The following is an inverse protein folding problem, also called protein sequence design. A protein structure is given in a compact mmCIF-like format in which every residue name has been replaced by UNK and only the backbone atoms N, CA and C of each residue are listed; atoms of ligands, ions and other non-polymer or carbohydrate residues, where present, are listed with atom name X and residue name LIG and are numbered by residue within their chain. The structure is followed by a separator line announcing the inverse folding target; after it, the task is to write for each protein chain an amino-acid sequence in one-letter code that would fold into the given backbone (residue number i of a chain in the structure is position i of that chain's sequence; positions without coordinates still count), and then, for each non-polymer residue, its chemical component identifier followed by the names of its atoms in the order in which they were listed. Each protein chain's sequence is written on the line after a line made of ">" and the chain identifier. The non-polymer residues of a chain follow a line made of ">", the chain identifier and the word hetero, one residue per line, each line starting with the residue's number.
data_IF_559423097341
#
_entry.id   IF_559423097341
#
_cell.length_a   1.000
_cell.length_b   1.000
_cell.length_c   1.000
_cell.angle_alpha   90.00
_cell.angle_beta   90.00
_cell.angle_gamma   90.00
#
_symmetry.space_group_name_H-M   'P 1'
#
loop_
_entity.id
_entity.type
_entity.pdbx_description
1 polymer ?
#
# COMPACT_ATOMS: atom_id res chain seq x y z
N UNK A 1 -11.29 4.30 0.89
CA UNK A 1 -11.32 4.80 2.19
C UNK A 1 -10.96 3.97 3.28
N UNK A 2 -11.65 3.30 3.36
CA UNK A 2 -11.77 2.44 4.66
C UNK A 2 -10.04 1.89 4.69
N UNK A 3 -9.62 1.12 3.96
CA UNK A 3 -7.98 1.04 4.58
C UNK A 3 -7.08 1.67 4.73
N UNK A 4 -7.09 3.08 4.12
CA UNK A 4 -6.37 4.19 4.50
C UNK A 4 -6.33 4.87 5.79
N UNK A 5 -8.04 4.59 5.94
CA UNK A 5 -8.18 5.41 6.86
C UNK A 5 -8.32 4.75 8.61
N UNK A 6 -8.23 3.49 8.55
CA UNK A 6 -8.50 2.62 9.51
C UNK A 6 -7.41 1.54 9.68
N UNK A 7 -7.30 1.03 8.56
CA UNK A 7 -6.59 -0.10 8.82
C UNK A 7 -5.11 -0.90 8.66
N UNK A 8 -4.71 0.21 7.78
CA UNK A 8 -3.42 0.65 7.15
C UNK A 8 -2.59 0.51 8.42
N UNK A 9 -2.73 1.74 9.28
CA UNK A 9 -2.00 1.91 10.55
C UNK A 9 -1.45 0.39 11.13
N UNK A 10 -2.03 -0.97 11.06
CA UNK A 10 -1.61 -2.02 11.56
C UNK A 10 -0.91 -2.67 10.67
N UNK A 11 -1.05 -2.59 9.70
CA UNK A 11 -0.34 -2.89 8.07
C UNK A 11 0.88 -4.09 8.79
N UNK A 12 1.63 -3.35 9.14
CA UNK A 12 2.79 -4.11 9.47
C UNK A 12 2.78 -5.20 10.24
N UNK A 13 2.09 -5.00 11.34
CA UNK A 13 2.12 -6.02 12.06
C UNK A 13 0.84 -7.03 11.80
N UNK A 14 -0.21 -7.14 11.15
CA UNK A 14 -1.02 -7.82 10.51
C UNK A 14 -0.90 -8.70 9.38
N UNK A 15 -0.10 -7.82 8.51
CA UNK A 15 0.12 -8.83 7.10
C UNK A 15 0.20 -9.93 6.77
N UNK A 16 1.20 -10.20 8.10
CA UNK A 16 1.93 -11.55 7.93
C UNK A 16 1.08 -13.08 8.70
N UNK A 17 -0.20 -12.61 9.16
CA UNK A 17 -0.87 -13.12 9.84
C UNK A 17 -2.24 -13.82 8.59
N UNK A 18 -1.83 -15.23 8.40
CA UNK A 18 -3.08 -14.77 7.09
C UNK A 18 -4.52 -15.67 8.02
N UNK A 19 -4.57 -15.51 8.98
CA UNK A 19 -6.19 -15.67 9.45
C UNK A 19 -6.53 -14.52 9.72
N UNK A 20 -6.03 -13.40 9.44
CA UNK A 20 -6.36 -12.06 9.66
C UNK A 20 -6.49 -11.24 8.68
N UNK A 21 -7.79 -10.05 8.37
CA UNK A 21 -7.78 -9.48 7.02
C UNK A 21 -6.64 -8.06 7.33
N UNK A 22 -5.37 -8.40 7.72
CA UNK A 22 -4.24 -7.48 7.74
C UNK A 22 -3.34 -7.28 6.37
N UNK A 23 -3.98 -6.90 5.74
CA UNK A 23 -3.85 -6.02 4.07
C UNK A 23 -5.15 -5.65 3.20
N UNK A 24 -4.64 -4.73 2.49
CA UNK A 24 -5.79 -4.08 1.73
C UNK A 24 -6.48 -4.94 1.16
N UNK A 25 -6.12 -5.99 0.18
CA UNK A 25 -6.69 -6.86 -0.51
C UNK A 25 -6.85 -5.86 -2.24
N UNK A 26 -6.36 -5.05 -2.04
CA UNK A 26 -6.42 -4.17 -3.92
C UNK A 26 -5.74 -5.04 -4.94
N UNK A 27 -4.61 -5.75 -4.31
CA UNK A 27 -3.96 -6.08 -5.78
C UNK A 27 -4.57 -6.59 -6.83
N UNK A 28 -5.69 -7.55 -6.88
CA UNK A 28 -6.47 -7.90 -7.90
C UNK A 28 -7.26 -6.33 -9.17
N UNK A 29 -7.60 -5.39 -7.76
CA UNK A 29 -7.99 -4.23 -8.67
C UNK A 29 -7.12 -3.11 -9.43
N UNK A 30 -5.93 -3.52 -8.94
CA UNK A 30 -4.39 -2.63 -9.00
C UNK A 30 -3.69 -3.77 -10.30
N UNK A 31 -4.20 -4.73 -10.30
CA UNK A 31 -4.16 -5.47 -11.67
C UNK A 31 -4.51 -5.36 -12.76
N UNK A 32 -5.96 -5.36 -12.52
CA UNK A 32 -7.39 -4.66 -13.52
C UNK A 32 -7.07 -3.33 -13.43
N UNK A 33 -6.35 -2.42 -13.53
CA UNK A 33 -6.29 -1.25 -13.66
C UNK A 33 -7.75 -0.14 -12.85
N UNK A 34 -8.30 -1.23 -12.45
CA UNK A 34 -9.89 -0.13 -11.77
C UNK A 34 -8.99 0.55 -10.81
N UNK A 35 -8.10 0.66 -10.08
CA UNK A 35 -7.70 1.58 -9.26
C UNK A 35 -6.12 2.38 -9.44
N UNK A 36 -5.98 3.54 -9.41
CA UNK A 36 -4.60 3.87 -9.79
C UNK A 36 -3.36 3.37 -8.42
N UNK A 37 -2.31 3.10 -9.14
CA UNK A 37 -1.52 3.34 -8.27
C UNK A 37 -0.83 4.55 -7.69
N UNK A 38 -1.17 5.71 -7.85
CA UNK A 38 -1.25 6.66 -7.68
C UNK A 38 -1.92 7.29 -7.26
N UNK A 39 -3.37 6.84 -6.87
CA UNK A 39 -4.70 7.40 -6.20
C UNK A 39 -3.93 6.80 -4.84
N UNK A 40 -3.90 5.33 -4.96
CA UNK A 40 -3.44 4.11 -3.47
C UNK A 40 -2.19 5.33 -2.72
N UNK A 41 -1.54 5.54 -3.47
CA UNK A 41 -0.30 6.43 -2.30
C UNK A 41 -0.79 7.50 -2.26
N UNK A 42 -1.71 8.79 -2.81
CA UNK A 42 -2.02 10.12 -2.63
C UNK A 42 -3.22 9.61 -1.05
N UNK A 43 -3.86 8.64 -1.54
CA UNK A 43 -4.65 7.88 0.44
C UNK A 43 -3.95 7.65 1.24
N UNK A 44 -2.62 7.23 1.30
CA UNK A 44 -1.62 6.79 1.95
C UNK A 44 -0.83 7.67 2.61
N UNK A 45 -0.54 8.88 1.65
CA UNK A 45 0.30 9.77 2.12
C UNK A 45 -1.12 11.21 3.44
N UNK A 46 -2.20 10.98 2.33
CA UNK A 46 -3.09 11.33 3.35
C UNK A 46 -3.32 10.91 4.96
N UNK A 47 -3.39 9.81 5.01
CA UNK A 47 -3.54 9.11 6.33
C UNK A 47 -2.34 8.94 7.06
N UNK A 48 -1.19 9.49 6.94
CA UNK A 48 0.24 9.92 7.32
C UNK A 48 0.71 11.02 6.94
N UNK A 49 -0.23 12.22 6.83
CA UNK A 49 0.07 13.65 7.44
C UNK A 49 1.06 13.97 6.50
N UNK A 50 0.87 13.29 5.42
CA UNK A 50 1.87 14.14 4.04
C UNK A 50 3.50 13.33 3.99
N UNK A 51 3.66 12.61 5.16
CA UNK A 51 4.94 12.20 5.42
C UNK A 51 5.08 10.71 4.69
N UNK A 52 6.61 10.72 4.00
CA UNK A 52 6.30 9.57 2.56
C UNK A 52 7.38 8.16 3.58
N UNK A 53 8.42 9.08 4.71
CA UNK A 53 9.11 7.78 5.31
C UNK A 53 9.06 7.85 6.42
N UNK A 54 8.31 8.91 6.80
CA UNK A 54 8.27 9.05 8.69
C UNK A 54 6.93 8.75 9.03
N UNK A 55 6.10 8.97 9.87
CA UNK A 55 5.14 8.78 10.74
C UNK A 55 4.79 7.46 11.25
N UNK A 56 3.20 6.99 10.73
CA UNK A 56 2.59 5.70 11.32
C UNK A 56 3.79 4.95 10.54
N UNK A 57 3.83 3.90 10.82
CA UNK A 57 4.85 2.59 10.82
C UNK A 57 4.31 1.85 9.65
N UNK A 58 2.86 1.69 9.99
CA UNK A 58 1.96 0.75 9.05
C UNK A 58 2.12 1.33 7.58
N UNK A 59 1.87 2.40 7.47
CA UNK A 59 1.76 2.93 6.51
C UNK A 59 2.96 3.32 5.19
N UNK A 60 4.22 3.66 6.33
CA UNK A 60 4.89 3.64 5.60
C UNK A 60 5.43 2.19 4.97
N UNK A 61 5.15 1.62 5.90
CA UNK A 61 5.13 -0.25 5.12
C UNK A 61 4.34 -0.66 3.96
N UNK A 62 3.44 -0.33 4.08
CA UNK A 62 2.41 -0.16 3.14
C UNK A 62 2.85 0.67 1.80
N UNK A 63 3.18 1.81 2.18
CA UNK A 63 3.73 2.34 0.84
C UNK A 63 4.98 2.22 -0.04
N UNK A 64 6.05 1.47 0.95
CA UNK A 64 7.27 0.42 0.59
C UNK A 64 6.34 -0.88 -0.22
N UNK A 65 5.49 -1.57 -0.05
CA UNK A 65 4.78 -2.65 -0.78
C UNK A 65 3.93 -2.19 -2.17
N UNK A 66 4.20 -1.06 -1.84
CA UNK A 66 2.91 -0.54 -3.48
C UNK A 66 4.35 0.25 -4.48
N UNK A 67 5.61 0.60 -3.53
CA UNK A 67 6.56 0.52 -4.38
C UNK A 67 7.78 -0.28 -5.03
N UNK A 68 7.30 -1.74 -4.25
CA UNK A 68 8.02 -3.22 -4.66
C UNK A 68 7.33 -3.27 -6.17
N UNK A 69 5.50 -3.36 -6.07
CA UNK A 69 5.33 -3.60 -7.31
C UNK A 69 5.48 -2.65 -8.55
N UNK A 70 5.92 -1.31 -8.27
CA UNK A 70 6.14 -0.53 -9.29
C UNK A 70 7.54 -1.30 -9.70
N UNK A 71 8.34 -1.44 -9.03
CA UNK A 71 9.84 -1.94 -8.96
C UNK A 71 9.84 -2.94 -9.48
N UNK A 72 8.62 -4.18 -9.49
CA UNK A 72 9.14 -5.22 -10.36
C UNK A 72 8.60 -5.51 -11.53
N UNK A 73 7.15 -4.36 -12.26
CA UNK A 73 6.94 -3.71 -13.29
C UNK A 73 8.03 -2.97 -14.07
N UNK A 74 8.80 -1.97 -13.58
CA UNK A 74 9.60 -1.41 -14.24
C UNK A 74 10.95 -2.33 -14.28
N UNK A 75 11.34 -3.41 -13.71
CA UNK A 75 12.04 -4.46 -14.04
C UNK A 75 11.49 -5.70 -15.36
N UNK A 76 10.36 -5.61 -15.51
CA UNK A 76 9.93 -6.67 -16.34
C UNK A 76 10.02 -5.90 -17.71
N UNK A 77 9.60 -4.37 -17.72
CA UNK A 77 9.69 -3.90 -18.92
C UNK A 77 10.88 -3.18 -19.81
N UNK A 78 11.81 -2.92 -18.44
CA UNK A 78 13.12 -2.37 -19.12
C UNK A 78 14.37 -3.37 -18.88
N UNK A 79 14.00 -4.14 -19.21
CA UNK A 79 14.86 -5.67 -19.58
C UNK A 79 14.21 -6.20 -20.47
#
# INVERSE_FOLDING_TARGET
>A
EAFAGEQISYYKDERDFPARPGTSQLSAYLAAGVISPRQCLHAALASNQGEFETGDVGTVTWINELLWREFYKHTLVGY
#
